data_IF_354911901877
#
_entry.id   IF_354911901877
#
_cell.length_a   1.000
_cell.length_b   1.000
_cell.length_c   1.000
_cell.angle_alpha   90.00
_cell.angle_beta   90.00
_cell.angle_gamma   90.00
#
_symmetry.space_group_name_H-M   'P 1'
#
loop_
_entity.id
_entity.type
_entity.pdbx_description
1 polymer ?
#
# COMPACT_ATOMS: atom_id res chain seq x y z
N UNK A 1 -12.11 9.75 3.32
CA UNK A 1 -11.03 9.03 3.78
C UNK A 1 -9.86 9.50 4.08
N UNK A 2 -9.52 9.40 5.17
CA UNK A 2 -8.39 10.59 5.97
C UNK A 2 -7.12 10.11 5.18
N UNK A 3 -6.12 10.00 5.28
CA UNK A 3 -4.39 10.20 5.12
C UNK A 3 -3.96 9.17 5.88
N UNK A 4 -4.44 8.93 6.92
CA UNK A 4 -4.61 8.09 8.59
C UNK A 4 -5.02 6.94 8.11
N UNK A 5 -5.81 6.89 7.71
CA UNK A 5 -6.79 5.97 7.51
C UNK A 5 -6.30 5.17 5.80
N UNK A 6 -5.80 5.29 5.28
CA UNK A 6 -5.21 5.18 3.91
C UNK A 6 -4.20 4.51 4.49
N UNK A 7 -2.85 5.24 5.23
CA UNK A 7 -1.57 4.53 5.88
C UNK A 7 -2.11 3.75 6.37
N UNK A 8 -3.21 2.92 7.51
CA UNK A 8 -3.58 1.98 8.48
C UNK A 8 -4.01 0.71 7.26
N UNK A 9 -4.62 1.07 5.84
CA UNK A 9 -4.50 0.31 5.33
C UNK A 9 -3.52 -0.20 4.19
N UNK A 10 -2.58 0.64 4.11
CA UNK A 10 -1.34 0.21 3.26
C UNK A 10 -0.45 -0.66 4.81
N UNK A 11 -0.65 -0.11 5.88
CA UNK A 11 0.24 -0.85 7.10
C UNK A 11 -0.57 -2.68 6.87
N UNK A 12 -1.58 -2.58 6.60
CA UNK A 12 -2.89 -3.82 6.58
C UNK A 12 -2.35 -4.71 5.24
N UNK A 13 -2.01 -4.02 4.39
CA UNK A 13 -1.65 -4.85 2.56
C UNK A 13 -0.13 -5.98 3.87
N UNK A 14 0.17 -5.39 4.53
CA UNK A 14 1.62 -6.30 5.07
C UNK A 14 0.61 -7.37 5.81
N UNK A 15 -0.15 -7.75 6.13
CA UNK A 15 -0.87 -8.77 7.12
C UNK A 15 -1.49 -10.50 5.54
N UNK A 16 -1.09 -11.16 5.80
CA UNK A 16 -1.18 -12.28 4.69
C UNK A 16 -2.68 -12.59 5.76
N UNK A 17 -3.51 -12.84 4.63
CA UNK A 17 -5.38 -13.40 5.03
C UNK A 17 -4.39 -14.97 4.88
N UNK A 18 -5.04 -15.61 6.04
CA UNK A 18 -5.45 -17.04 6.15
C UNK A 18 -6.46 -17.05 4.43
N UNK A 19 -6.17 -18.61 4.18
CA UNK A 19 -6.90 -19.01 3.19
C UNK A 19 -8.12 -19.51 3.51
N UNK A 20 -9.03 -19.37 4.21
CA UNK A 20 -9.99 -19.94 4.72
C UNK A 20 -10.93 -18.47 4.89
N UNK A 21 -10.16 -17.38 5.37
CA UNK A 21 -10.80 -16.31 5.41
C UNK A 21 -11.00 -15.10 3.72
N UNK A 22 -9.91 -15.46 3.24
CA UNK A 22 -9.36 -14.93 1.73
C UNK A 22 -10.87 -15.64 1.00
N UNK A 23 -11.22 -16.95 1.01
CA UNK A 23 -11.90 -17.84 0.53
C UNK A 23 -13.55 -17.31 0.87
N UNK A 24 -13.57 -16.69 2.08
CA UNK A 24 -14.97 -16.29 2.96
C UNK A 24 -15.42 -14.84 2.54
N UNK A 25 -14.60 -14.08 1.50
CA UNK A 25 -15.13 -13.27 1.02
C UNK A 25 -15.76 -12.59 -0.38
N UNK A 26 -16.49 -11.72 -0.16
CA UNK A 26 -16.43 -10.51 0.55
C UNK A 26 -17.26 -10.52 2.12
N UNK A 27 -16.48 -10.14 2.97
CA UNK A 27 -16.60 -9.01 3.99
C UNK A 27 -16.15 -8.55 4.82
N UNK A 28 -16.56 -7.76 5.83
CA UNK A 28 -16.76 -6.29 6.31
C UNK A 28 -14.98 -6.27 6.98
N UNK A 29 -14.32 -5.07 6.83
CA UNK A 29 -13.10 -5.61 7.06
C UNK A 29 -12.85 -5.22 8.88
N UNK A 30 -14.29 -4.48 9.82
CA UNK A 30 -14.00 -4.83 10.74
C UNK A 30 -13.87 -6.24 11.39
N UNK A 31 -14.66 -7.18 10.66
CA UNK A 31 -15.11 -8.29 10.69
C UNK A 31 -13.48 -9.71 10.55
N UNK A 32 -13.37 -9.16 9.38
CA UNK A 32 -11.55 -9.61 8.77
C UNK A 32 -10.81 -9.44 10.29
N UNK A 33 -10.75 -7.90 10.66
CA UNK A 33 -9.88 -7.44 11.86
C UNK A 33 -10.09 -8.94 12.80
N UNK A 34 -11.25 -8.71 13.05
CA UNK A 34 -11.84 -9.42 13.87
C UNK A 34 -11.34 -11.03 14.56
N UNK A 35 -11.54 -11.85 13.15
CA UNK A 35 -11.12 -13.05 12.99
C UNK A 35 -9.77 -13.45 13.04
N UNK A 36 -8.95 -12.22 12.84
CA UNK A 36 -7.48 -12.38 12.82
C UNK A 36 -6.76 -12.09 14.39
N UNK A 37 -8.15 -11.25 15.19
CA UNK A 37 -7.66 -11.23 16.18
C UNK A 37 -7.99 -12.20 16.83
N UNK A 38 -9.25 -12.60 17.33
CA UNK A 38 -9.36 -13.92 17.30
C UNK A 38 -8.63 -15.11 17.48
N UNK A 39 -7.80 -14.88 16.21
CA UNK A 39 -6.93 -16.38 16.06
C UNK A 39 -5.40 -16.02 16.32
N UNK A 40 -5.03 -14.67 16.78
CA UNK A 40 -3.90 -14.30 17.02
C UNK A 40 -2.38 -14.43 15.61
N UNK A 41 -3.41 -15.18 14.37
CA UNK A 41 -2.27 -15.53 13.34
C UNK A 41 -3.04 -14.85 11.37
N UNK A 42 -2.18 -14.53 11.02
CA UNK A 42 -2.13 -14.59 10.04
C UNK A 42 -2.04 -15.75 9.31
N UNK A 43 -1.53 -16.25 7.68
CA UNK A 43 -1.24 -16.83 7.09
C UNK A 43 0.10 -17.37 7.26
N UNK A 44 1.20 -16.26 7.65
CA UNK A 44 2.17 -16.88 7.43
C UNK A 44 3.02 -16.62 9.02
N UNK A 45 2.22 -16.33 9.85
CA UNK A 45 2.80 -16.10 11.62
C UNK A 45 2.16 -15.62 12.63
N UNK A 46 2.48 -16.16 13.46
CA UNK A 46 1.68 -15.26 14.63
C UNK A 46 1.59 -13.24 14.42
N UNK A 47 0.72 -13.13 14.57
CA UNK A 47 0.38 -11.39 15.18
C UNK A 47 1.50 -10.63 15.89
N UNK A 48 2.17 -9.77 15.44
CA UNK A 48 2.83 -8.58 16.41
C UNK A 48 2.06 -7.92 17.36
N UNK A 49 2.01 -7.34 18.47
CA UNK A 49 1.88 -6.35 19.04
C UNK A 49 1.04 -5.40 18.52
N UNK A 50 2.11 -4.70 17.49
CA UNK A 50 2.08 -3.52 16.26
C UNK A 50 0.71 -4.00 15.16
N UNK A 51 0.80 -5.33 14.89
CA UNK A 51 -0.18 -5.67 13.74
C UNK A 51 -1.71 -5.77 14.92
N UNK A 52 -1.44 -6.53 15.85
CA UNK A 52 -3.03 -6.53 16.97
C UNK A 52 -3.45 -4.77 17.23
N UNK A 53 -2.54 -4.15 17.49
CA UNK A 53 -3.07 -3.13 17.29
C UNK A 53 -3.84 -1.79 16.13
N UNK A 54 -2.74 -2.13 15.04
CA UNK A 54 -3.67 -1.80 13.57
C UNK A 54 -5.16 -2.49 13.15
N UNK A 55 -4.56 -3.89 13.64
CA UNK A 55 -6.37 -4.63 13.49
C UNK A 55 -7.22 -3.65 14.26
N UNK A 56 -7.19 -3.53 15.70
CA UNK A 56 -8.23 -2.96 16.32
C UNK A 56 -8.22 -1.77 15.84
N UNK A 57 -7.35 -0.79 15.64
CA UNK A 57 -7.52 0.22 14.99
C UNK A 57 -8.43 0.76 13.51
N UNK A 58 -8.40 -0.58 12.80
CA UNK A 58 -8.93 -0.94 11.80
C UNK A 58 -10.41 -0.59 11.90
N UNK A 59 -10.88 -1.71 12.99
CA UNK A 59 -12.02 -2.09 13.43
C UNK A 59 -12.93 -1.23 14.34
N UNK A 60 -12.28 -0.58 15.18
CA UNK A 60 -12.91 0.91 15.68
C UNK A 60 -13.16 2.13 15.13
N UNK A 61 -12.56 2.54 14.02
CA UNK A 61 -12.77 3.19 13.18
C UNK A 61 -13.63 3.25 12.41
N UNK A 62 -14.51 4.24 12.57
CA UNK A 62 -15.96 4.09 11.72
C UNK A 62 -15.84 4.22 9.69
N UNK A 63 -14.91 5.01 9.66
CA UNK A 63 -14.59 5.13 8.77
C UNK A 63 -13.70 3.95 8.29
N UNK A 64 -12.92 3.10 8.41
CA UNK A 64 -12.34 1.86 7.98
C UNK A 64 -13.39 0.50 8.12
N UNK A 65 -13.87 0.58 9.17
CA UNK A 65 -14.39 -0.51 10.38
C UNK A 65 -16.04 -0.63 9.10
N UNK A 66 -16.65 0.30 8.14
CA UNK A 66 -17.31 0.29 7.37
C UNK A 66 -17.09 -0.45 5.83
N UNK A 67 -15.93 -0.31 5.55
CA UNK A 67 -15.31 -1.15 4.38
C UNK A 67 -15.38 -2.58 4.11
N UNK A 68 -15.68 -2.77 2.97
CA UNK A 68 -15.83 -4.38 2.87
C UNK A 68 -14.78 -4.83 1.56
N UNK A 69 -13.73 -5.93 2.87
CA UNK A 69 -12.86 -6.62 1.80
C UNK A 69 -13.31 -7.43 0.50
N UNK A 70 -13.51 -6.90 -0.67
CA UNK A 70 -13.82 -7.66 -1.81
C UNK A 70 -13.29 -8.60 -2.62
N UNK A 71 -11.63 -8.10 -2.21
CA UNK A 71 -11.02 -9.16 -3.43
C UNK A 71 -9.30 -9.35 -2.25
N UNK A 72 -8.90 -10.31 -2.44
CA UNK A 72 -7.02 -10.30 -1.74
C UNK A 72 -6.69 -11.22 -2.71
N UNK A 73 -5.46 -10.55 -3.31
CA UNK A 73 -4.07 -11.07 -3.91
C UNK A 73 -3.21 -11.17 -3.53
N UNK A 74 -2.48 -12.13 -3.48
CA UNK A 74 -1.19 -12.21 -2.85
C UNK A 74 -0.56 -13.63 -4.36
N UNK A 75 0.59 -13.37 -4.67
CA UNK A 75 1.41 -13.79 -5.45
C UNK A 75 3.07 -13.85 -4.97
N UNK A 76 2.78 -14.46 -4.17
CA UNK A 76 4.11 -14.53 -2.93
C UNK A 76 5.42 -15.27 -4.02
N UNK A 77 4.59 -16.42 -4.42
CA UNK A 77 5.79 -17.21 -5.18
C UNK A 77 6.01 -16.90 -6.79
N UNK A 78 5.12 -16.02 -7.18
CA UNK A 78 5.11 -15.51 -9.08
C UNK A 78 5.56 -13.81 -8.94
N UNK A 79 5.13 -12.76 -8.96
CA UNK A 79 5.61 -11.60 -9.03
C UNK A 79 5.92 -10.62 -7.68
N UNK A 80 5.57 -11.72 -6.20
CA UNK A 80 5.45 -10.91 -5.11
C UNK A 80 4.36 -10.09 -4.78
N UNK A 81 3.57 -9.59 -5.84
CA UNK A 81 2.76 -8.65 -5.61
C UNK A 81 1.35 -9.15 -5.01
N UNK A 82 1.34 -8.14 -3.62
CA UNK A 82 -0.05 -8.86 -2.69
C UNK A 82 -1.28 -7.79 -2.76
N UNK A 83 -2.06 -7.43 -2.69
CA UNK A 83 -3.28 -6.94 -2.20
C UNK A 83 -4.23 -6.83 -2.03
N UNK A 84 -4.74 -5.89 -1.33
CA UNK A 84 -6.51 -6.04 -0.98
C UNK A 84 -7.09 -4.93 -2.01
N UNK A 85 -8.52 -5.61 -2.18
CA UNK A 85 -9.56 -4.43 -2.93
C UNK A 85 -10.97 -4.37 -1.69
N UNK A 86 -10.59 -3.28 -1.67
CA UNK A 86 -12.01 -3.10 -0.56
C UNK A 86 -13.22 -1.91 -0.87
N UNK A 87 -14.33 -2.42 -1.04
CA UNK A 87 -15.56 -1.45 -1.38
C UNK A 87 -16.30 -0.12 -0.41
N UNK A 88 -15.93 0.81 -0.36
CA UNK A 88 -16.42 2.10 0.17
C UNK A 88 -17.70 2.35 -0.17
N UNK A 89 -18.36 3.30 0.83
CA UNK A 89 -19.62 3.82 0.11
C UNK A 89 -19.75 3.97 -1.40
N UNK A 90 -18.92 4.73 -1.70
CA UNK A 90 -18.91 5.65 -2.71
C UNK A 90 -17.94 5.23 -4.02
N UNK A 91 -17.39 4.37 -3.70
CA UNK A 91 -16.48 3.49 -4.84
C UNK A 91 -15.58 2.53 -3.99
N UNK A 92 -14.17 2.22 -4.65
CA UNK A 92 -13.49 1.21 -4.54
C UNK A 92 -11.68 2.29 -3.93
N UNK A 93 -11.18 0.67 -3.19
CA UNK A 93 -9.67 1.39 -2.74
C UNK A 93 -8.98 -0.15 -2.83
N UNK A 94 -7.60 0.47 -3.57
CA UNK A 94 -6.96 -1.05 -3.33
C UNK A 94 -5.89 -0.48 -2.59
N UNK A 95 -5.44 -1.28 -1.81
CA UNK A 95 -4.17 -0.93 -0.74
C UNK A 95 -3.28 -2.17 -1.12
N UNK A 96 -2.12 -1.53 -2.03
CA UNK A 96 -1.02 -2.40 -1.95
C UNK A 96 -0.13 -3.05 -1.21
N UNK A 97 0.97 -3.81 -1.46
CA UNK A 97 1.65 -4.08 -0.21
C UNK A 97 3.34 -3.57 -1.00
N UNK A 98 4.02 -3.03 0.10
CA UNK A 98 5.30 -2.81 -0.61
C UNK A 98 6.31 -4.13 -0.21
N UNK A 99 7.40 -4.23 -0.47
CA UNK A 99 8.63 -5.32 -0.29
C UNK A 99 8.49 -5.58 1.03
N UNK A 100 8.60 -6.66 1.27
CA UNK A 100 9.06 -7.47 3.04
C UNK A 100 10.28 -7.86 3.45
N UNK A 101 11.25 -7.09 4.03
CA UNK A 101 12.65 -7.23 4.37
C UNK A 101 12.32 -8.49 5.09
N UNK A 102 11.62 -8.95 5.57
CA UNK A 102 11.99 -10.08 6.92
C UNK A 102 10.71 -10.97 6.65
N UNK A 103 10.55 -12.24 6.88
CA UNK A 103 9.69 -13.38 7.42
C UNK A 103 9.30 -14.38 6.35
N UNK A 104 8.66 -15.39 6.84
CA UNK A 104 8.48 -16.44 6.45
C UNK A 104 7.89 -16.73 5.05
N UNK A 105 7.19 -15.23 4.42
CA UNK A 105 6.43 -15.30 3.69
C UNK A 105 7.36 -14.40 2.55
N UNK A 106 8.84 -13.88 3.08
CA UNK A 106 9.21 -12.39 2.65
C UNK A 106 10.20 -13.41 1.50
N UNK A 107 9.69 -12.94 0.53
CA UNK A 107 9.98 -13.82 -1.43
C UNK A 107 11.42 -13.02 -1.49
N UNK A 108 13.05 -13.49 -1.85
CA UNK A 108 14.10 -13.38 -2.58
C UNK A 108 13.58 -12.19 -4.09
N UNK A 109 12.34 -12.58 -4.45
CA UNK A 109 11.95 -11.97 -5.85
C UNK A 109 11.75 -10.54 -5.47
N UNK A 110 11.29 -9.88 -4.37
CA UNK A 110 11.08 -8.80 -3.98
C UNK A 110 12.05 -7.88 -4.18
N UNK A 111 13.64 -8.18 -3.87
CA UNK A 111 14.63 -7.62 -3.90
C UNK A 111 15.19 -7.11 -5.01
N UNK A 112 15.03 -8.22 -6.02
CA UNK A 112 15.13 -8.60 -7.28
C UNK A 112 14.75 -7.33 -7.79
N UNK A 113 13.29 -7.47 -7.65
CA UNK A 113 12.43 -6.68 -8.54
C UNK A 113 12.93 -4.68 -7.97
N UNK A 114 13.05 -4.66 -6.97
CA UNK A 114 13.54 -3.40 -5.96
C UNK A 114 14.75 -2.97 -7.01
N UNK A 115 15.59 -3.13 -6.86
CA UNK A 115 16.92 -3.09 -8.06
C UNK A 115 16.88 -3.48 -9.56
N UNK A 116 15.72 -4.17 -10.02
CA UNK A 116 15.72 -3.84 -11.58
C UNK A 116 14.64 -3.01 -12.10
N UNK A 117 13.23 -2.80 -10.76
CA UNK A 117 12.30 -1.87 -11.21
C UNK A 117 12.77 -0.56 -12.20
N UNK A 118 14.07 -0.30 -11.71
CA UNK A 118 14.87 1.54 -12.18
C UNK A 118 14.67 1.45 -13.42
N UNK A 119 15.35 0.30 -14.15
CA UNK A 119 15.50 -0.19 -15.41
C UNK A 119 14.68 -0.80 -16.02
N UNK A 120 14.26 -2.07 -16.07
CA UNK A 120 13.53 -2.55 -16.46
C UNK A 120 11.75 -2.74 -16.48
N UNK A 121 11.35 -1.89 -15.11
CA UNK A 121 10.12 -1.87 -14.76
C UNK A 121 10.17 -3.30 -13.60
N UNK A 122 9.36 -2.86 -13.47
CA UNK A 122 8.12 -4.26 -11.73
C UNK A 122 7.93 -5.71 -12.40
N UNK A 123 7.68 -6.30 -12.40
CA UNK A 123 7.27 -7.84 -12.23
C UNK A 123 5.85 -7.78 -12.17
N UNK A 124 5.73 -6.77 -10.92
CA UNK A 124 4.20 -6.45 -10.02
C UNK A 124 3.28 -5.31 -10.99
N UNK A 125 3.92 -5.19 -12.15
CA UNK A 125 2.89 -4.00 -12.50
C UNK A 125 1.81 -4.72 -13.52
N UNK A 126 1.80 -5.24 -14.36
CA UNK A 126 0.68 -6.55 -14.74
C UNK A 126 0.12 -6.32 -13.97
N UNK A 127 0.02 -7.13 -12.58
CA UNK A 127 -0.79 -7.40 -11.53
C UNK A 127 -1.41 -6.44 -10.81
N UNK A 128 -0.80 -5.08 -10.80
CA UNK A 128 -1.21 -3.98 -10.49
C UNK A 128 -2.09 -3.21 -10.93
N UNK A 129 -2.18 -3.37 -12.49
CA UNK A 129 -2.62 -2.91 -13.55
C UNK A 129 -4.27 -3.80 -13.69
N UNK A 130 -4.08 -5.06 -13.47
CA UNK A 130 -4.94 -6.15 -13.33
C UNK A 130 -6.26 -5.58 -12.66
N UNK A 131 -5.71 -5.60 -11.22
CA UNK A 131 -6.35 -5.41 -10.03
C UNK A 131 -7.17 -3.75 -9.99
N UNK A 132 -6.36 -2.94 -10.54
CA UNK A 132 -6.80 -1.36 -11.09
C UNK A 132 -8.42 -1.59 -12.05
N UNK A 133 -8.03 -2.23 -12.59
CA UNK A 133 -8.56 -2.47 -14.29
C UNK A 133 -10.10 -3.19 -13.67
N UNK A 134 -10.04 -3.84 -12.79
CA UNK A 134 -11.10 -4.39 -12.18
C UNK A 134 -11.91 -3.82 -11.38
N UNK A 135 -12.04 -2.25 -11.11
CA UNK A 135 -12.84 -1.33 -10.40
C UNK A 135 -12.91 -0.37 -11.46
N UNK A 136 -13.78 -0.40 -13.00
CA UNK A 136 -13.93 0.60 -13.53
C UNK A 136 -14.96 1.68 -13.53
N UNK A 137 -15.78 1.17 -12.67
CA UNK A 137 -16.69 2.35 -12.58
C UNK A 137 -16.86 2.75 -10.98
N UNK A 138 -17.39 3.83 -10.96
CA UNK A 138 -17.35 4.96 -9.50
C UNK A 138 -15.93 5.49 -9.35
N UNK A 139 -15.69 6.21 -8.04
CA UNK A 139 -14.35 6.47 -7.80
C UNK A 139 -13.52 5.21 -7.35
N UNK A 140 -12.20 5.47 -7.76
CA UNK A 140 -11.65 4.78 -7.21
C UNK A 140 -9.70 5.20 -7.16
N UNK A 141 -9.70 4.81 -5.20
CA UNK A 141 -8.22 5.04 -4.84
C UNK A 141 -7.17 4.14 -4.99
N UNK A 142 -6.42 4.32 -5.44
CA UNK A 142 -5.01 3.57 -5.69
C UNK A 142 -4.32 3.73 -3.84
N UNK A 143 -3.83 2.71 -3.32
CA UNK A 143 -2.64 3.29 -1.94
C UNK A 143 -1.83 2.19 -1.75
N UNK A 144 -0.64 2.72 -1.22
CA UNK A 144 0.56 1.97 -1.18
C UNK A 144 1.80 2.38 0.06
N UNK A 145 2.71 1.43 0.22
CA UNK A 145 3.85 2.20 1.06
C UNK A 145 5.20 1.65 0.12
N UNK A 146 6.20 2.48 0.02
CA UNK A 146 7.16 2.24 -0.79
C UNK A 146 6.86 1.46 -1.90
N UNK A 147 7.09 -0.02 -2.49
CA UNK A 147 6.80 -0.58 -3.43
C UNK A 147 5.32 -0.56 -3.76
N UNK A 148 4.85 -0.58 -2.67
CA UNK A 148 3.36 -0.78 -3.09
C UNK A 148 2.66 0.22 -3.65
N UNK A 149 3.60 1.85 -2.77
CA UNK A 149 3.25 2.87 -3.49
C UNK A 149 3.86 3.00 -4.95
N UNK A 150 4.54 3.02 -5.32
CA UNK A 150 5.55 2.55 -6.84
C UNK A 150 3.98 2.02 -7.51
N UNK A 151 3.52 0.86 -7.40
CA UNK A 151 2.70 0.08 -8.52
C UNK A 151 1.40 0.70 -8.24
N UNK A 152 1.02 1.20 -7.30
CA UNK A 152 -0.10 1.91 -7.21
C UNK A 152 -0.37 3.29 -7.77
N UNK A 153 1.15 4.32 -8.06
CA UNK A 153 1.41 5.19 -8.85
C UNK A 153 1.34 4.84 -10.26
N UNK A 154 1.97 3.52 -10.74
CA UNK A 154 2.25 2.91 -12.16
C UNK A 154 0.73 2.72 -12.60
N UNK A 155 0.04 2.07 -11.70
CA UNK A 155 -1.14 1.15 -11.96
C UNK A 155 -1.93 2.77 -12.50
N UNK A 156 -2.06 3.82 -11.70
CA UNK A 156 -2.84 4.91 -11.91
C UNK A 156 -2.70 6.10 -13.32
N UNK A 157 -1.22 5.56 -13.82
CA UNK A 157 -0.47 5.86 -14.79
C UNK A 157 -1.47 5.12 -16.06
N UNK A 158 -1.67 3.93 -15.71
CA UNK A 158 -2.17 3.20 -16.91
C UNK A 158 -4.14 3.19 -16.50
N UNK A 159 -4.40 3.26 -15.76
CA UNK A 159 -6.16 3.41 -15.33
C UNK A 159 -7.47 3.82 -16.46
N UNK A 160 -7.67 3.10 -17.03
CA UNK A 160 -8.69 3.60 -17.91
C UNK A 160 -10.09 4.97 -17.03
N UNK A 161 -9.91 4.34 -15.66
CA UNK A 161 -10.75 4.88 -14.59
C UNK A 161 -10.52 6.18 -14.74
N UNK A 162 -11.44 7.52 -15.15
CA UNK A 162 -11.07 8.84 -15.56
C UNK A 162 -11.56 8.98 -13.61
N UNK A 163 -12.10 8.55 -12.80
CA UNK A 163 -12.36 9.08 -11.49
C UNK A 163 -10.91 8.49 -10.45
N UNK A 164 -9.98 7.60 -11.09
CA UNK A 164 -9.05 7.02 -10.13
C UNK A 164 -8.31 8.03 -9.90
N UNK A 165 -7.31 7.73 -8.72
CA UNK A 165 -6.62 8.40 -8.15
C UNK A 165 -5.46 7.87 -7.02
N UNK A 166 -4.59 8.23 -7.04
CA UNK A 166 -3.68 7.51 -5.89
C UNK A 166 -2.55 8.28 -4.65
N UNK A 167 -2.95 8.02 -3.60
CA UNK A 167 -2.16 8.81 -2.73
C UNK A 167 -0.67 7.25 -2.30
N UNK A 168 0.24 7.55 -2.44
CA UNK A 168 1.49 6.87 -1.94
C UNK A 168 2.10 7.35 -0.73
N UNK A 169 2.48 6.34 0.01
CA UNK A 169 3.70 6.40 1.24
C UNK A 169 5.38 6.31 0.77
N UNK A 170 6.08 7.03 0.84
CA UNK A 170 7.48 7.09 0.57
C UNK A 170 7.36 6.32 -0.45
N UNK A 171 6.76 6.37 -1.32
CA UNK A 171 7.08 5.36 -2.73
C UNK A 171 8.19 5.84 -3.89
N UNK A 172 8.74 5.14 -4.37
CA UNK A 172 10.28 5.63 -4.89
C UNK A 172 9.32 5.73 -6.48
N UNK A 173 9.94 6.95 -7.11
CA UNK A 173 10.09 7.20 -8.43
C UNK A 173 9.75 6.45 -9.43
N UNK A 174 10.11 6.91 -11.00
CA UNK A 174 10.38 6.35 -11.62
C UNK A 174 11.33 6.49 -12.96
N UNK A 175 11.75 4.92 -13.32
CA UNK A 175 13.20 5.59 -13.77
C UNK A 175 12.72 6.19 -15.74
N UNK A 176 13.90 6.92 -16.36
CA UNK A 176 13.99 7.37 -17.39
C UNK A 176 12.89 6.25 -18.26
N UNK A 177 12.21 7.03 -19.42
CA UNK A 177 11.56 6.15 -20.36
C UNK A 177 10.05 4.92 -19.80
N UNK A 178 10.37 5.08 -18.34
CA UNK A 178 8.99 4.64 -17.59
C UNK A 178 7.94 4.44 -17.86
N UNK A 179 7.12 5.94 -18.01
CA UNK A 179 6.14 6.98 -17.93
C UNK A 179 6.41 7.18 -19.35
N UNK A 180 5.15 7.01 -20.18
CA UNK A 180 4.82 7.86 -21.49
C UNK A 180 3.95 9.16 -21.11
N UNK A 181 4.51 10.40 -21.46
CA UNK A 181 3.75 11.40 -21.26
C UNK A 181 2.75 11.49 -20.96
N UNK A 182 1.38 10.91 -21.22
CA UNK A 182 0.33 11.06 -21.02
C UNK A 182 -0.23 10.00 -19.54
N UNK A 183 1.05 9.12 -18.88
CA UNK A 183 0.71 8.56 -17.69
C UNK A 183 1.37 9.75 -16.90
N UNK A 184 2.61 9.93 -17.19
CA UNK A 184 2.81 11.26 -16.46
C UNK A 184 1.96 12.47 -16.08
N UNK A 185 1.58 13.03 -16.76
CA UNK A 185 0.15 13.68 -17.01
C UNK A 185 -1.00 13.52 -15.94
N UNK A 186 -1.52 12.37 -16.27
CA UNK A 186 -2.34 11.71 -15.09
C UNK A 186 -2.02 11.68 -13.81
N UNK A 187 -0.76 11.33 -13.96
CA UNK A 187 0.17 11.36 -12.36
C UNK A 187 0.44 12.49 -11.70
N UNK A 188 0.68 13.66 -12.03
CA UNK A 188 0.82 15.05 -11.71
C UNK A 188 -0.32 15.38 -11.25
N UNK A 189 -1.99 15.13 -12.10
CA UNK A 189 -3.11 15.71 -11.81
C UNK A 189 -3.71 14.72 -10.74
N UNK A 190 -3.15 13.53 -10.55
CA UNK A 190 -4.35 12.61 -9.48
C UNK A 190 -3.32 12.06 -8.42
N UNK A 191 -2.15 12.11 -8.42
CA UNK A 191 -1.16 11.74 -7.68
C UNK A 191 -1.15 12.06 -6.60
N UNK A 192 -0.97 11.78 -5.46
CA UNK A 192 -0.14 12.33 -3.85
C UNK A 192 1.09 11.72 -3.55
N UNK A 193 2.37 11.47 -3.39
CA UNK A 193 3.05 10.82 -2.65
C UNK A 193 3.99 11.73 -1.50
N UNK A 194 3.01 11.04 -0.24
CA UNK A 194 3.78 11.91 1.35
C UNK A 194 5.18 11.03 1.54
N UNK A 195 6.25 11.89 1.28
CA UNK A 195 7.46 11.38 1.69
C UNK A 195 8.00 11.98 3.48
N UNK A 196 8.73 11.01 3.68
CA UNK A 196 9.00 11.26 5.25
C UNK A 196 10.49 12.00 5.04
N UNK A 197 10.64 12.91 5.83
CA UNK A 197 12.33 13.77 5.89
C UNK A 197 13.19 12.66 6.45
N UNK A 198 13.80 12.49 5.28
CA UNK A 198 15.20 11.41 5.93
C UNK A 198 14.95 10.38 4.93
N UNK A 199 13.83 9.78 4.85
CA UNK A 199 13.49 8.93 3.77
C UNK A 199 14.40 8.64 1.97
N UNK A 200 15.37 7.84 1.84
CA UNK A 200 16.14 7.77 0.68
C UNK A 200 15.20 7.03 -0.74
N UNK A 201 14.04 6.11 -0.22
CA UNK A 201 13.29 5.34 -0.93
C UNK A 201 12.05 6.51 -1.66
N UNK A 202 11.68 7.20 -1.33
CA UNK A 202 10.72 8.07 -1.50
C UNK A 202 11.57 9.39 -2.29
N UNK A 203 12.67 9.49 -2.32
CA UNK A 203 13.14 10.11 -3.00
C UNK A 203 14.11 10.10 -4.39
N UNK A 204 13.98 8.82 -4.45
CA UNK A 204 15.23 7.89 -5.73
C UNK A 204 13.71 8.39 -6.72
N UNK A 205 14.60 8.37 -8.09
CA UNK A 205 14.46 8.77 -9.44
C UNK A 205 13.45 10.15 -9.67
N UNK A 206 12.36 9.52 -10.81
CA UNK A 206 11.44 10.88 -11.49
C UNK A 206 10.43 10.99 -10.82
N UNK A 207 9.87 11.99 -9.97
CA UNK A 207 8.39 11.79 -9.33
C UNK A 207 7.85 13.09 -10.45
N UNK A 208 6.51 12.68 -11.43
CA UNK A 208 5.71 13.26 -11.78
C UNK A 208 4.32 13.83 -11.14
N UNK A 209 4.05 13.11 -9.88
CA UNK A 209 3.14 13.37 -9.35
C UNK A 209 3.71 14.49 -8.10
N UNK A 210 2.67 15.01 -7.83
CA UNK A 210 3.07 15.82 -6.35
C UNK A 210 3.54 14.85 -4.95
N UNK A 211 4.90 15.77 -4.52
CA UNK A 211 5.08 15.19 -3.69
C UNK A 211 4.96 16.36 -2.48
N UNK A 212 4.87 15.74 -1.08
CA UNK A 212 4.20 16.30 0.02
C UNK A 212 4.95 15.68 0.95
N UNK A 213 6.23 16.53 1.63
CA UNK A 213 7.43 16.22 2.35
C UNK A 213 6.43 16.07 4.02
N UNK A 214 6.73 15.36 4.78
CA UNK A 214 6.21 15.08 6.34
C UNK A 214 7.03 14.83 7.03
N UNK A 215 6.94 15.19 8.79
CA UNK A 215 8.05 14.73 9.63
C UNK A 215 8.08 13.70 9.55
N UNK A 216 8.79 12.95 10.32
CA UNK A 216 8.96 11.74 10.73
C UNK A 216 8.42 11.39 12.27
N UNK A 217 7.82 10.53 13.24
CA UNK A 217 7.75 10.97 14.30
C UNK A 217 9.38 10.74 15.36
N UNK A 218 9.74 11.24 16.33
CA UNK A 218 10.81 11.11 16.98
C UNK A 218 10.84 10.31 17.88
N UNK A 219 9.91 9.58 18.31
CA UNK A 219 9.65 8.77 19.25
C UNK A 219 10.07 7.36 18.91
N UNK A 220 10.32 7.07 17.63
CA UNK A 220 10.48 5.78 16.63
C UNK A 220 11.78 5.34 17.38
N UNK A 221 13.02 6.15 17.48
CA UNK A 221 14.80 6.07 17.30
C UNK A 221 14.66 4.99 18.48
N UNK A 222 14.38 4.07 18.71
CA UNK A 222 15.85 3.14 19.41
C UNK A 222 16.56 2.46 18.88
N UNK A 223 18.03 2.75 18.49
CA UNK A 223 19.30 2.15 18.01
C UNK A 223 19.34 2.46 16.64
N UNK A 224 18.18 2.71 16.08
CA UNK A 224 18.52 2.35 14.55
C UNK A 224 18.70 3.23 13.42
N UNK A 225 18.82 3.17 12.33
CA UNK A 225 19.19 4.03 11.32
C UNK A 225 18.51 5.31 11.28
N UNK A 226 18.45 6.44 11.38
CA UNK A 226 17.57 7.61 11.24
C UNK A 226 16.90 7.23 9.79
N UNK A 227 17.75 6.45 8.67
CA UNK A 227 17.21 6.25 7.05
C UNK A 227 16.05 5.45 7.25
N UNK A 228 16.21 4.16 8.05
CA UNK A 228 15.55 2.64 7.50
C UNK A 228 14.51 3.20 8.87
N UNK A 229 14.21 4.67 9.84
CA UNK A 229 13.27 4.98 10.89
C UNK A 229 12.15 5.65 9.86
N UNK A 230 12.96 6.60 8.56
CA UNK A 230 12.40 7.20 8.17
C UNK A 230 11.11 6.46 6.91
N UNK A 231 12.11 5.85 6.47
CA UNK A 231 11.12 4.62 5.43
C UNK A 231 9.61 3.99 5.96
N UNK A 232 9.83 3.77 7.15
CA UNK A 232 8.91 2.95 7.88
C UNK A 232 7.40 3.77 7.77
N UNK A 233 6.51 3.11 7.33
CA UNK A 233 5.03 3.73 7.23
C UNK A 233 4.83 4.14 8.84
N UNK A 234 5.33 3.52 9.86
CA UNK A 234 4.59 4.12 11.19
C UNK A 234 5.27 5.00 11.51
N UNK A 235 6.63 5.61 10.88
CA UNK A 235 7.24 6.55 10.87
C UNK A 235 6.51 8.32 11.19
N UNK A 236 5.85 8.25 10.15
CA UNK A 236 4.61 8.83 9.75
C UNK A 236 3.68 9.88 10.73
N UNK A 237 3.78 10.93 10.92
CA UNK A 237 3.05 12.14 11.44
C UNK A 237 1.74 12.11 11.53
N UNK A 238 0.69 12.13 11.92
CA UNK A 238 -0.46 12.50 10.98
C UNK A 238 -1.10 13.52 12.26
N UNK A 239 -2.11 14.39 11.96
CA UNK A 239 -2.48 15.09 12.97
C UNK A 239 -3.46 14.27 13.40
N UNK A 240 -4.33 14.39 14.77
CA UNK A 240 -5.13 13.85 15.68
C UNK A 240 -6.79 14.45 14.75
N UNK A 241 -6.10 15.19 14.23
CA UNK A 241 -7.66 16.01 13.44
C UNK A 241 -7.81 15.22 11.86
N UNK A 242 -7.21 14.27 11.56
CA UNK A 242 -7.11 14.03 10.35
C UNK A 242 -6.42 14.51 8.82
#
# INVERSE_FOLDING_TARGET
MTDLSLARLCAFSYIHLPRELAAALPMRLSRVCGRLLESGQSACEELSADAMRLLRALADTLETAQLTVVEYSDDGFGSGFAAYGLRARDGHIVAMRGSEARGPCAGHIDWIDNFAAPFVGSRQYADAERMAAGYREGPLLLTGHSKGGHNALYALGSAENPLARAVAFNAQGFGRGQLTPGQKQRLAARAVNYVTKGDLVGRLLAHPEKRVAVCSCPYLSGGESGVEIAHRLGSLCFDPQG
#
